data_IF_835912302673
#
_entry.id   IF_835912302673
#
_cell.length_a   1.000
_cell.length_b   1.000
_cell.length_c   1.000
_cell.angle_alpha   90.00
_cell.angle_beta   90.00
_cell.angle_gamma   90.00
#
_symmetry.space_group_name_H-M   'P 1'
#
loop_
_entity.id
_entity.type
_entity.pdbx_description
1 polymer ?
#
# COMPACT_ATOMS: atom_id res chain seq x y z
N UNK A 1 -7.27 1.77 7.46
CA UNK A 1 -6.64 1.18 8.50
C UNK A 1 -7.30 1.18 9.64
N UNK A 2 -7.30 -0.23 10.50
CA UNK A 2 -7.23 0.03 12.22
C UNK A 2 -6.44 0.45 12.80
N UNK A 3 -7.16 -0.10 14.27
CA UNK A 3 -6.10 0.87 15.11
C UNK A 3 -4.53 0.16 15.35
N UNK A 4 -4.93 -0.82 15.44
CA UNK A 4 -3.79 -1.79 15.39
C UNK A 4 -2.73 -2.13 14.15
N UNK A 5 -3.02 -1.53 12.83
CA UNK A 5 -2.12 -1.49 12.04
C UNK A 5 -1.35 0.07 12.12
N UNK A 6 -2.61 0.89 12.56
CA UNK A 6 -1.45 2.17 12.78
C UNK A 6 -0.83 2.10 13.54
N UNK A 7 -0.79 1.62 15.20
CA UNK A 7 0.03 1.42 16.07
C UNK A 7 1.26 0.40 15.75
N UNK A 8 1.26 -0.35 14.74
CA UNK A 8 2.92 -0.86 14.11
C UNK A 8 3.38 0.20 13.72
N UNK A 9 2.60 1.20 12.50
CA UNK A 9 3.65 1.92 12.11
C UNK A 9 4.04 2.94 12.93
N UNK A 10 3.00 3.35 14.29
CA UNK A 10 4.26 4.11 15.26
C UNK A 10 5.07 3.54 15.74
N UNK A 11 4.96 2.19 16.45
CA UNK A 11 6.00 1.42 16.69
C UNK A 11 7.25 1.58 16.48
N UNK A 12 7.66 1.69 15.01
CA UNK A 12 8.81 1.82 14.16
C UNK A 12 9.71 0.53 14.03
N UNK A 13 8.45 -1.08 14.25
CA UNK A 13 8.63 -2.12 13.47
C UNK A 13 9.34 -2.01 11.72
N UNK A 14 10.66 -2.27 11.33
CA UNK A 14 10.96 -2.34 10.23
C UNK A 14 10.32 -3.19 9.45
N UNK A 15 8.70 -2.19 8.63
CA UNK A 15 8.05 -2.56 7.75
C UNK A 15 9.18 -2.43 6.32
N UNK A 16 9.42 -3.42 5.67
CA UNK A 16 10.24 -3.26 3.79
C UNK A 16 8.74 -2.91 3.42
N UNK A 17 8.64 -1.17 3.05
CA UNK A 17 7.94 -0.67 2.07
C UNK A 17 8.61 -0.94 0.43
N UNK A 18 7.90 -2.03 -0.54
CA UNK A 18 7.92 -1.61 -1.98
C UNK A 18 6.78 -0.57 -2.26
N UNK A 19 7.30 0.46 -2.76
CA UNK A 19 6.65 1.52 -3.40
C UNK A 19 7.45 2.79 -3.25
N UNK A 20 6.35 3.89 -3.72
CA UNK A 20 6.41 5.59 -3.43
C UNK A 20 5.54 6.25 -3.80
N UNK A 21 6.00 7.27 -4.17
CA UNK A 21 4.79 8.40 -4.54
C UNK A 21 4.56 8.60 -6.10
N UNK A 22 3.71 8.28 -6.14
CA UNK A 22 2.84 8.46 -8.11
C UNK A 22 2.27 10.05 -8.55
N UNK A 23 2.89 10.21 -9.21
CA UNK A 23 1.88 11.57 -9.70
C UNK A 23 0.76 11.14 -10.60
N UNK A 24 0.63 10.15 -11.55
CA UNK A 24 0.29 9.61 -12.41
C UNK A 24 -0.77 8.05 -12.37
N UNK A 25 -1.66 7.73 -12.55
CA UNK A 25 -2.39 6.43 -12.20
C UNK A 25 -2.68 5.97 -13.83
N UNK A 26 -2.75 4.41 -14.48
CA UNK A 26 -2.72 3.27 -13.57
C UNK A 26 -1.66 3.17 -12.83
N UNK A 27 -1.17 2.36 -11.37
CA UNK A 27 0.15 1.90 -11.47
C UNK A 27 0.13 0.48 -11.21
N UNK A 28 1.75 -0.24 -11.39
CA UNK A 28 1.63 -1.38 -11.54
C UNK A 28 2.91 -1.65 -10.37
N UNK A 29 2.34 -2.32 -9.23
CA UNK A 29 3.30 -2.85 -8.17
C UNK A 29 3.23 -4.46 -8.65
N UNK A 30 4.59 -4.83 -8.28
CA UNK A 30 5.07 -6.26 -8.82
C UNK A 30 5.55 -6.61 -7.05
N UNK A 31 5.14 -7.47 -6.81
CA UNK A 31 5.34 -8.24 -5.39
C UNK A 31 6.35 -9.07 -5.48
N UNK A 32 7.81 -8.50 -5.03
CA UNK A 32 8.93 -9.45 -4.94
C UNK A 32 8.95 -10.57 -4.84
N UNK A 33 8.45 -11.39 -3.68
CA UNK A 33 8.04 -13.00 -3.35
C UNK A 33 6.32 -13.21 -3.22
N UNK A 34 6.45 -14.75 -2.67
CA UNK A 34 5.36 -14.71 -2.56
C UNK A 34 5.48 -15.30 -0.94
N UNK A 35 3.70 -13.78 -0.42
CA UNK A 35 3.69 -14.42 1.21
C UNK A 35 2.34 -12.94 1.25
N UNK A 36 2.14 -12.73 2.64
CA UNK A 36 1.05 -12.06 2.75
C UNK A 36 1.80 -10.64 2.44
N UNK A 37 1.16 -9.69 1.75
CA UNK A 37 1.43 -8.43 1.06
C UNK A 37 0.08 -7.22 2.27
N UNK A 38 0.42 -6.25 2.22
CA UNK A 38 -0.60 -5.26 2.66
C UNK A 38 -0.05 -3.98 1.82
N UNK A 39 -1.37 -3.59 1.00
CA UNK A 39 -1.41 -2.26 0.42
C UNK A 39 -2.06 -1.67 0.92
N UNK A 40 -1.01 -0.18 1.28
CA UNK A 40 -1.67 1.36 1.73
C UNK A 40 -1.66 2.21 0.20
N UNK A 41 -3.00 2.52 0.34
CA UNK A 41 -2.99 3.88 -0.84
C UNK A 41 -3.25 5.27 0.24
N UNK A 42 -2.46 5.77 0.31
CA UNK A 42 -2.44 7.41 0.53
C UNK A 42 -3.10 8.54 -0.08
N UNK A 43 -3.51 9.40 0.11
CA UNK A 43 -3.93 10.51 -0.67
C UNK A 43 -3.62 11.72 -0.11
N UNK A 44 -2.72 12.94 -0.44
CA UNK A 44 -2.13 14.08 0.81
C UNK A 44 -3.04 14.79 0.92
N UNK A 45 -4.44 15.46 0.08
CA UNK A 45 -4.99 16.60 0.33
C UNK A 45 -6.44 16.06 -0.05
N UNK A 46 -6.69 14.68 -0.51
CA UNK A 46 -7.65 14.31 -2.13
C UNK A 46 -8.53 13.51 -1.04
N UNK A 47 -9.60 12.69 -1.75
CA UNK A 47 -9.80 11.55 -1.72
C UNK A 47 -9.54 11.20 -2.79
N UNK A 48 -8.88 9.75 -2.71
CA UNK A 48 -8.62 8.96 -3.93
C UNK A 48 -9.90 8.21 -3.99
N UNK A 49 -9.93 7.27 -5.28
CA UNK A 49 -10.72 6.20 -5.49
C UNK A 49 -9.63 5.39 -6.26
N UNK A 50 -9.54 4.02 -5.43
CA UNK A 50 -9.07 3.46 -6.51
C UNK A 50 -9.54 2.22 -7.02
N UNK A 51 -8.94 1.48 -7.63
CA UNK A 51 -9.42 0.06 -7.65
C UNK A 51 -8.28 -1.28 -8.20
N UNK A 52 -8.24 -2.34 -7.37
CA UNK A 52 -7.43 -3.05 -7.69
C UNK A 52 -7.96 -4.26 -9.12
N UNK A 53 -6.82 -4.53 -10.09
CA UNK A 53 -6.88 -5.60 -10.71
C UNK A 53 -5.97 -6.82 -9.96
N UNK A 54 -5.97 -8.07 -9.24
CA UNK A 54 -5.11 -9.20 -8.76
C UNK A 54 -4.71 -9.40 -9.78
N UNK A 55 -3.54 -10.57 -9.41
CA UNK A 55 -3.00 -11.59 -10.49
C UNK A 55 -3.85 -12.50 -11.26
N UNK A 56 -4.96 -12.62 -10.12
CA UNK A 56 -5.53 -13.62 -10.77
C UNK A 56 -6.95 -13.15 -10.95
N UNK A 57 -8.00 -13.48 -11.94
CA UNK A 57 -9.47 -13.52 -11.96
C UNK A 57 -10.44 -14.21 -11.05
#
# INVERSE_FOLDING_TARGET
MDADNYQAYLDGDEYELYGGFWETSPVALEVPYDDYWYLVIDSYSGRIKYWLNGPFD
#
